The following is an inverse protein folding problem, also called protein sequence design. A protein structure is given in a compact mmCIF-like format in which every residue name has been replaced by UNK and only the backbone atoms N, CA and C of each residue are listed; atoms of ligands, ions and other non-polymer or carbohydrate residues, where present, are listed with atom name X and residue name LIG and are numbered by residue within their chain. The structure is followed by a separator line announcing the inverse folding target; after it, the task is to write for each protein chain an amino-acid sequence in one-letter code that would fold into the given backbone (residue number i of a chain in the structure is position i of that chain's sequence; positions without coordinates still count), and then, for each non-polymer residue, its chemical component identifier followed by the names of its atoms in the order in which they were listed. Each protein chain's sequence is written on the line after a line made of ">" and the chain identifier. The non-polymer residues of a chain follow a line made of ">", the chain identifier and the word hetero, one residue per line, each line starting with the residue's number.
data_IF_099645880317
#
_entry.id   IF_099645880317
#
_cell.length_a   1.000
_cell.length_b   1.000
_cell.length_c   1.000
_cell.angle_alpha   90.00
_cell.angle_beta   90.00
_cell.angle_gamma   90.00
#
_symmetry.space_group_name_H-M   'P 1'
#
loop_
_entity.id
_entity.type
_entity.pdbx_description
1 polymer ?
#
# COMPACT_ATOMS: atom_id res chain seq x y z
N UNK A 1 -2.67 -9.92 35.08
CA UNK A 1 -1.96 -10.21 33.88
C UNK A 1 -3.10 -9.75 32.28
N UNK A 2 -2.44 -8.84 31.89
CA UNK A 2 -3.24 -8.52 30.67
C UNK A 2 -2.95 -9.60 29.64
N UNK A 3 -3.89 -10.23 28.88
CA UNK A 3 -3.83 -11.16 28.06
C UNK A 3 -3.98 -10.58 26.43
N UNK A 4 -3.62 -9.07 26.23
CA UNK A 4 -4.38 -8.32 25.52
C UNK A 4 -3.30 -8.46 24.18
N UNK A 5 -1.95 -8.51 24.02
CA UNK A 5 -0.80 -8.04 23.50
C UNK A 5 -0.63 -8.76 22.26
N UNK A 6 -0.66 -10.19 22.24
CA UNK A 6 -0.42 -11.01 20.88
C UNK A 6 -1.32 -10.92 19.95
N UNK A 7 -2.72 -10.33 19.72
CA UNK A 7 -2.88 -10.73 18.65
C UNK A 7 -3.18 -9.41 17.62
N UNK A 8 -2.30 -8.74 17.84
CA UNK A 8 -2.51 -6.89 17.50
C UNK A 8 -1.39 -7.00 16.86
N UNK A 9 0.04 -7.40 17.24
CA UNK A 9 1.53 -7.48 16.50
C UNK A 9 1.13 -8.09 14.85
N UNK A 10 0.54 -8.92 14.26
CA UNK A 10 0.28 -9.10 13.29
C UNK A 10 0.32 -7.89 12.18
N UNK A 11 -0.74 -6.81 12.53
CA UNK A 11 -1.63 -5.58 11.57
C UNK A 11 -0.09 -4.87 11.33
N UNK A 12 0.87 -4.17 12.16
CA UNK A 12 1.69 -3.63 11.55
C UNK A 12 2.60 -4.31 11.17
N UNK A 13 3.27 -5.56 11.24
CA UNK A 13 3.86 -6.51 10.72
C UNK A 13 3.42 -6.68 9.06
N UNK A 14 2.54 -7.27 9.00
CA UNK A 14 1.79 -7.03 7.43
C UNK A 14 1.85 -6.11 7.08
N UNK A 15 1.32 -4.96 7.60
CA UNK A 15 2.11 -3.90 6.48
C UNK A 15 3.43 -3.37 6.31
N UNK A 16 4.14 -3.77 7.23
CA UNK A 16 5.89 -3.66 6.91
C UNK A 16 6.59 -4.59 5.99
N UNK A 17 5.90 -5.76 5.39
CA UNK A 17 6.14 -6.97 4.74
C UNK A 17 5.28 -6.37 3.30
N UNK A 18 4.17 -5.59 3.38
CA UNK A 18 3.50 -5.35 2.16
C UNK A 18 4.34 -4.35 1.43
N UNK A 19 4.37 -2.73 2.22
CA UNK A 19 5.34 -1.86 2.35
C UNK A 19 6.85 -2.63 1.48
N UNK A 20 7.41 -3.41 2.36
CA UNK A 20 8.64 -4.47 1.97
C UNK A 20 8.65 -4.56 0.02
N UNK A 21 7.37 -5.73 0.24
CA UNK A 21 7.01 -6.39 -1.48
C UNK A 21 6.52 -5.06 -2.23
N UNK A 22 6.66 -3.53 -2.30
CA UNK A 22 6.41 -2.69 -3.41
C UNK A 22 7.98 -2.76 -3.50
N UNK A 23 9.14 -2.66 -2.87
CA UNK A 23 10.39 -2.62 -3.40
C UNK A 23 10.98 -3.76 -4.26
N UNK A 24 10.63 -4.66 -3.93
CA UNK A 24 11.00 -5.85 -4.06
C UNK A 24 10.14 -6.43 -5.81
N UNK A 25 8.82 -6.16 -6.14
CA UNK A 25 7.97 -6.44 -7.24
C UNK A 25 7.60 -4.69 -8.02
N UNK A 26 8.84 -4.09 -8.30
CA UNK A 26 9.29 -3.33 -9.07
C UNK A 26 8.39 -3.82 -10.78
N UNK A 27 9.03 -4.57 -10.88
CA UNK A 27 8.50 -4.75 -12.60
C UNK A 27 7.18 -5.64 -12.77
N UNK A 28 6.29 -5.88 -11.61
CA UNK A 28 5.39 -6.46 -11.34
C UNK A 28 3.63 -6.00 -12.78
N UNK A 29 2.99 -7.00 -12.78
CA UNK A 29 2.08 -6.42 -13.11
C UNK A 29 1.16 -5.44 -12.65
N UNK A 30 0.77 -4.41 -14.18
CA UNK A 30 -0.22 -3.44 -13.65
C UNK A 30 -1.33 -3.86 -12.22
N UNK A 31 -1.98 -4.66 -12.34
CA UNK A 31 -2.85 -5.43 -11.65
C UNK A 31 -2.15 -5.73 -10.75
N UNK A 32 -0.69 -6.52 -10.03
CA UNK A 32 -0.43 -6.72 -9.23
C UNK A 32 0.16 -5.91 -8.12
N UNK A 33 0.56 -4.13 -8.92
CA UNK A 33 0.82 -3.10 -8.44
C UNK A 33 -0.22 -2.31 -7.55
N UNK A 34 -1.54 -2.53 -8.73
CA UNK A 34 -3.31 -1.85 -8.05
C UNK A 34 -3.39 -2.91 -6.33
N UNK A 35 -2.90 -4.04 -6.85
CA UNK A 35 -3.78 -4.99 -5.84
C UNK A 35 -2.62 -4.58 -3.75
N UNK A 36 -1.17 -4.32 -4.35
CA UNK A 36 -0.84 -4.10 -3.35
C UNK A 36 -0.76 -2.98 -2.60
N UNK A 37 -1.17 -1.74 -3.59
CA UNK A 37 -1.70 -0.82 -2.83
C UNK A 37 -2.89 -1.02 -2.00
N UNK A 38 -4.04 -1.27 -2.89
CA UNK A 38 -4.73 -1.89 -2.21
C UNK A 38 -5.01 -2.45 -0.84
N UNK A 39 -4.09 -3.56 -0.51
CA UNK A 39 -4.15 -4.05 0.38
C UNK A 39 -3.24 -3.54 1.60
N UNK A 40 -1.85 -2.37 0.98
CA UNK A 40 -1.25 -1.63 2.17
C UNK A 40 -2.46 -0.76 2.86
N UNK A 41 -3.14 -0.11 1.72
CA UNK A 41 -4.37 1.01 2.12
C UNK A 41 -5.48 0.02 3.39
N UNK A 42 -5.81 -1.22 2.71
CA UNK A 42 -6.18 -1.74 3.80
C UNK A 42 -5.94 -2.06 5.09
N UNK A 43 -4.45 -2.53 5.56
CA UNK A 43 -3.71 -2.99 6.64
C UNK A 43 -3.76 -1.59 7.15
N UNK A 44 -3.11 -0.22 6.73
CA UNK A 44 -2.84 0.82 7.57
C UNK A 44 -4.71 1.44 7.75
N UNK A 45 -5.82 1.28 7.12
CA UNK A 45 -6.90 1.70 7.96
C UNK A 45 -7.20 1.06 9.53
N UNK A 46 -6.93 -0.63 8.79
CA UNK A 46 -7.32 -1.24 10.17
C UNK A 46 -6.79 -1.25 11.23
N UNK A 47 -5.04 -0.73 11.15
CA UNK A 47 -4.10 0.04 11.91
C UNK A 47 -4.55 1.46 12.69
N UNK A 48 -5.34 1.88 11.76
CA UNK A 48 -5.12 3.51 12.08
C UNK A 48 -6.63 3.32 12.35
N UNK A 49 -8.03 2.86 12.52
CA UNK A 49 -8.91 2.89 13.01
C UNK A 49 -8.23 2.31 14.45
N UNK A 50 -8.04 1.46 15.05
CA UNK A 50 -7.32 0.67 16.36
C UNK A 50 -6.50 2.18 16.77
N UNK A 51 -6.11 2.66 16.28
CA UNK A 51 -5.21 3.83 16.81
C UNK A 51 -5.66 4.96 16.77
N UNK A 52 -7.36 5.03 16.58
CA UNK A 52 -8.03 6.40 16.75
C UNK A 52 -7.18 7.39 15.82
N UNK A 53 -7.19 7.54 14.29
CA UNK A 53 -6.87 8.55 13.97
C UNK A 53 -7.51 9.57 14.14
N UNK A 54 -6.85 11.04 14.17
CA UNK A 54 -7.66 12.23 13.77
C UNK A 54 -8.88 12.63 12.89
N UNK A 55 -9.59 13.08 12.61
CA UNK A 55 -10.39 13.22 11.53
C UNK A 55 -10.19 13.72 10.31
N UNK A 56 -9.07 14.79 10.07
CA UNK A 56 -8.56 14.57 9.25
C UNK A 56 -7.76 13.83 8.76
N UNK A 57 -7.34 12.96 9.01
CA UNK A 57 -6.50 11.96 8.97
C UNK A 57 -7.41 10.90 8.10
N UNK A 58 -8.33 10.83 8.55
CA UNK A 58 -9.86 9.60 8.32
C UNK A 58 -10.27 10.36 6.75
N UNK A 59 -10.14 11.68 6.80
CA UNK A 59 -10.59 12.27 5.09
C UNK A 59 -9.29 11.81 4.70
N UNK A 60 -8.73 12.26 4.84
CA UNK A 60 -7.18 11.73 3.38
C UNK A 60 -7.44 9.76 3.34
N UNK A 61 -7.65 9.50 4.10
CA UNK A 61 -7.70 7.67 3.99
C UNK A 61 -8.75 7.76 3.15
N UNK A 62 -10.38 8.48 2.96
CA UNK A 62 -11.56 8.26 2.67
C UNK A 62 -11.40 8.26 1.11
N UNK A 63 -10.11 9.37 0.79
CA UNK A 63 -9.66 10.55 -0.32
C UNK A 63 -8.82 9.01 -1.05
N UNK A 64 -8.21 8.58 -0.68
CA UNK A 64 -7.11 7.55 -1.06
C UNK A 64 -8.08 6.57 -1.44
N UNK A 65 -8.64 5.81 -0.61
CA UNK A 65 -9.45 5.05 -1.20
C UNK A 65 -10.58 5.10 -2.41
N UNK A 66 -10.59 6.18 -2.43
CA UNK A 66 -11.97 6.76 -3.76
C UNK A 66 -10.82 6.91 -4.70
N UNK A 67 -9.26 6.81 -4.86
CA UNK A 67 -8.34 7.05 -5.88
C UNK A 67 -7.92 5.62 -6.24
N UNK A 68 -8.19 4.55 -5.17
CA UNK A 68 -7.89 3.49 -5.41
C UNK A 68 -8.59 2.51 -6.18
N UNK A 69 -9.91 3.33 -5.59
CA UNK A 69 -11.42 2.22 -6.41
C UNK A 69 -11.46 3.01 -8.16
N UNK A 70 -11.03 3.89 -8.35
CA UNK A 70 -11.02 4.87 -9.62
C UNK A 70 -10.15 4.21 -10.35
N UNK A 71 -8.92 4.21 -9.64
CA UNK A 71 -7.71 3.25 -10.59
C UNK A 71 -8.14 2.11 -10.81
N UNK A 72 -8.22 1.57 -9.88
CA UNK A 72 -9.10 -0.20 -10.06
C UNK A 72 -10.14 -0.44 -11.37
N UNK A 73 -11.02 0.87 -11.29
CA UNK A 73 -11.99 0.58 -12.49
C UNK A 73 -11.83 1.08 -13.50
N UNK A 74 -10.28 2.14 -13.70
CA UNK A 74 -10.02 2.25 -15.13
C UNK A 74 -8.79 0.91 -15.35
N UNK A 75 -8.70 0.28 -14.82
CA UNK A 75 -7.74 -0.76 -15.42
C UNK A 75 -8.44 -1.90 -15.84
N UNK A 76 -7.90 -2.32 -17.45
CA UNK A 76 -8.00 -3.13 -18.30
C UNK A 76 -6.83 -3.90 -18.31
N UNK A 77 -7.27 -5.37 -18.32
CA UNK A 77 -6.21 -6.11 -19.04
C UNK A 77 -5.44 -6.45 -19.77
N UNK A 78 -5.67 -6.02 -20.87
CA UNK A 78 -4.78 -5.20 -22.14
C UNK A 78 -3.59 -4.29 -21.58
N UNK A 79 -3.45 -3.72 -20.66
CA UNK A 79 -2.55 -2.46 -20.43
C UNK A 79 -1.53 -3.61 -19.45
N UNK A 80 -1.64 -4.71 -19.28
CA UNK A 80 -0.45 -5.91 -18.65
C UNK A 80 -0.03 -6.62 -20.18
N UNK A 81 -0.78 -6.31 -21.17
CA UNK A 81 -0.11 -7.15 -22.25
C UNK A 81 0.88 -6.87 -22.82
N UNK A 82 2.53 -7.29 -22.91
CA UNK A 82 3.59 -6.62 -23.70
C UNK A 82 3.73 -6.89 -25.58
N UNK A 83 2.44 -7.57 -25.92
CA UNK A 83 1.97 -7.08 -27.46
C UNK A 83 1.77 -5.92 -27.79
N UNK A 84 1.09 -5.27 -26.94
CA UNK A 84 -0.22 -4.30 -27.04
C UNK A 84 0.84 -2.75 -26.45
N UNK A 85 1.99 -2.72 -26.35
CA UNK A 85 2.56 -1.49 -25.52
C UNK A 85 2.39 -0.13 -25.87
N UNK A 86 2.67 0.19 -27.15
CA UNK A 86 1.92 1.39 -27.50
C UNK A 86 0.73 2.12 -27.46
N UNK A 87 -0.07 1.16 -27.78
CA UNK A 87 -1.58 1.54 -26.93
C UNK A 87 -2.22 2.01 -25.33
N UNK A 88 -1.01 0.59 -25.06
CA UNK A 88 -0.83 0.82 -23.36
C UNK A 88 -0.62 1.95 -22.90
N UNK A 89 0.71 2.53 -23.29
CA UNK A 89 1.81 3.82 -22.49
C UNK A 89 1.30 4.33 -21.48
N UNK A 90 0.61 5.41 -22.56
CA UNK A 90 0.32 7.05 -21.66
C UNK A 90 -1.18 6.25 -20.77
N UNK A 91 -2.02 5.54 -21.20
CA UNK A 91 -3.02 4.91 -19.66
C UNK A 91 -2.29 4.49 -18.96
N UNK A 92 -1.42 3.48 -18.82
CA UNK A 92 -0.59 2.51 -18.18
C UNK A 92 0.53 3.44 -17.25
N UNK A 93 0.64 4.70 -17.94
CA UNK A 93 1.83 5.87 -17.16
C UNK A 93 0.81 6.74 -16.19
N UNK A 94 -0.73 6.66 -16.75
CA UNK A 94 -1.26 7.47 -15.90
C UNK A 94 -1.95 6.70 -14.66
N UNK A 95 -2.10 5.09 -14.87
CA UNK A 95 -2.46 4.51 -13.48
C UNK A 95 -1.14 4.20 -12.21
N UNK A 96 0.34 4.26 -13.45
CA UNK A 96 1.49 3.78 -12.58
C UNK A 96 1.62 5.53 -11.87
N UNK A 97 1.47 6.61 -11.93
CA UNK A 97 1.63 8.06 -11.38
C UNK A 97 0.67 7.89 -10.63
N UNK A 98 -0.69 7.67 -10.64
CA UNK A 98 -1.70 7.54 -9.78
C UNK A 98 -1.42 6.87 -8.63
N UNK A 99 -0.86 5.84 -8.81
CA UNK A 99 -0.44 4.26 -7.58
C UNK A 99 0.68 5.10 -6.77
N UNK A 100 1.32 5.59 -7.57
CA UNK A 100 2.69 6.41 -7.10
C UNK A 100 2.08 7.69 -6.26
N UNK A 101 1.10 8.53 -6.97
CA UNK A 101 0.69 9.54 -5.61
C UNK A 101 -0.28 9.02 -4.34
N UNK A 102 -0.90 7.95 -4.38
CA UNK A 102 -1.84 7.37 -3.58
C UNK A 102 -0.81 6.76 -2.80
N UNK A 103 0.62 6.06 -2.77
CA UNK A 103 1.67 5.48 -2.59
C UNK A 103 2.24 6.52 -1.35
N UNK A 104 2.15 7.73 -1.92
CA UNK A 104 2.93 8.87 -1.18
C UNK A 104 1.91 9.17 -0.18
N UNK A 105 0.60 9.52 0.37
CA UNK A 105 -0.11 9.73 0.91
C UNK A 105 -0.60 8.49 1.67
N UNK A 106 -0.39 7.49 1.39
CA UNK A 106 -0.30 6.13 2.78
C UNK A 106 0.92 6.04 3.02
N UNK A 107 2.22 6.79 2.40
CA UNK A 107 3.64 6.88 3.46
C UNK A 107 3.20 8.10 4.31
N UNK A 108 2.62 9.25 3.79
CA UNK A 108 2.15 10.55 4.76
C UNK A 108 1.86 9.98 5.93
N UNK A 109 0.61 8.91 5.96
CA UNK A 109 0.08 8.78 7.42
C UNK A 109 0.44 7.54 8.03
N UNK A 110 1.08 6.58 7.53
CA UNK A 110 2.01 5.48 7.95
C UNK A 110 3.25 6.34 9.19
N UNK A 111 3.85 7.35 8.59
CA UNK A 111 5.11 7.90 8.88
C UNK A 111 4.42 8.85 10.00
N UNK A 112 3.41 9.65 10.00
CA UNK A 112 3.06 10.66 10.58
C UNK A 112 2.65 9.86 12.37
N UNK A 113 1.29 8.60 12.00
CA UNK A 113 1.24 8.27 13.41
C UNK A 113 2.36 7.23 14.22
N UNK A 114 3.60 6.72 13.11
CA UNK A 114 4.06 5.66 13.58
C UNK A 114 3.91 4.27 13.50
N UNK A 115 2.60 3.89 12.68
CA UNK A 115 2.06 2.89 11.85
C UNK A 115 2.60 1.41 12.13
N UNK A 116 4.36 1.61 11.86
CA UNK A 116 5.22 0.52 11.60
C UNK A 116 6.51 1.00 12.78
N UNK A 117 6.89 -0.27 13.64
CA UNK A 117 7.85 0.36 14.33
C UNK A 117 9.29 -0.16 13.56
N UNK A 118 10.46 1.11 14.43
CA UNK A 118 11.67 0.65 13.57
C UNK A 118 12.42 -0.45 13.73
N UNK A 119 12.01 -1.72 14.92
CA UNK A 119 12.28 -3.04 15.13
C UNK A 119 11.55 -3.86 13.85
N UNK A 120 10.54 -3.57 13.24
CA UNK A 120 9.53 -4.75 12.53
C UNK A 120 10.75 -3.93 10.94
N UNK A 121 11.02 -2.92 10.64
CA UNK A 121 11.71 -2.55 9.65
C UNK A 121 12.86 -3.01 9.62
N UNK A 122 13.91 -3.52 10.71
CA UNK A 122 14.64 -4.30 10.96
C UNK A 122 14.68 -5.81 10.25
N UNK A 123 13.72 -6.06 11.45
CA UNK A 123 13.21 -7.64 11.13
C UNK A 123 13.10 -8.17 9.35
N UNK A 124 12.38 -7.18 9.26
CA UNK A 124 12.11 -7.61 7.79
C UNK A 124 12.90 -7.07 6.54
N UNK A 125 14.07 -6.32 6.87
CA UNK A 125 15.19 -5.99 6.10
C UNK A 125 16.40 -6.89 6.15
N UNK A 126 16.31 -7.15 7.52
CA UNK A 126 17.64 -8.20 7.94
C UNK A 126 17.28 -9.59 7.11
N UNK A 127 16.38 -9.75 6.93
CA UNK A 127 15.49 -11.35 6.61
C UNK A 127 15.85 -11.61 4.90
N UNK A 128 16.54 -10.80 3.78
CA UNK A 128 16.74 -10.62 2.50
C UNK A 128 18.26 -10.23 2.06
N UNK A 129 19.16 -10.88 2.64
CA UNK A 129 20.32 -10.64 1.51
C UNK A 129 20.89 -12.17 1.69
N UNK A 130 20.59 -13.16 0.90
CA UNK A 130 21.08 -14.33 0.67
C UNK A 130 20.09 -14.61 -0.55
#
# INVERSE_FOLDING_TARGET
>A
MQTSDKKFLGLPYLLAEALRSQIYNIDSSLRAKISLVALIYSITAAVAEKEKLPEEDKKLMEEIRKDISTVRGTYEPILDDPENVNISDERRRSIEEALDITRLQLMTIIHKHELITESMIKEIQGSRWL
#
